data_IF_543265690942
#
_entry.id   IF_543265690942
#
_cell.length_a   1.000
_cell.length_b   1.000
_cell.length_c   1.000
_cell.angle_alpha   90.00
_cell.angle_beta   90.00
_cell.angle_gamma   90.00
#
_symmetry.space_group_name_H-M   'P 1'
#
loop_
_entity.id
_entity.type
_entity.pdbx_description
1 polymer ?
#
# COMPACT_ATOMS: atom_id res chain seq x y z
N UNK A 1 -2.61 5.10 -14.18
CA UNK A 1 -2.44 4.35 -12.12
C UNK A 1 -2.53 3.11 -13.36
N UNK A 2 -1.38 2.48 -13.06
CA UNK A 2 -0.82 1.10 -13.86
C UNK A 2 -2.33 0.21 -13.51
N UNK A 3 -2.80 -0.43 -14.49
CA UNK A 3 -3.91 -1.51 -14.97
C UNK A 3 -3.35 -3.20 -14.24
N UNK A 4 -2.43 -2.66 -12.85
CA UNK A 4 -1.55 -4.25 -12.51
C UNK A 4 -3.27 -4.76 -11.89
N UNK A 5 -3.39 -5.60 -11.68
CA UNK A 5 -3.64 -7.09 -10.71
C UNK A 5 -2.89 -6.80 -9.74
N UNK A 6 -4.31 -7.64 -9.01
CA UNK A 6 -3.38 -7.90 -7.44
C UNK A 6 -2.24 -9.10 -7.29
N UNK A 7 -2.34 -10.01 -8.63
CA UNK A 7 -1.34 -10.72 -8.35
C UNK A 7 0.11 -10.00 -9.14
N UNK A 8 -0.17 -9.43 -10.42
CA UNK A 8 1.40 -9.11 -10.79
C UNK A 8 1.85 -7.85 -9.56
N UNK A 9 1.22 -6.96 -8.90
CA UNK A 9 1.28 -6.16 -7.61
C UNK A 9 2.16 -7.12 -6.71
N UNK A 10 1.66 -8.29 -6.74
CA UNK A 10 2.56 -8.97 -5.63
C UNK A 10 3.43 -9.70 -6.57
N UNK A 11 3.35 -10.26 -7.70
CA UNK A 11 4.65 -11.05 -8.19
C UNK A 11 6.08 -9.70 -8.65
N UNK A 12 5.77 -8.36 -8.44
CA UNK A 12 6.52 -7.54 -8.29
C UNK A 12 7.29 -7.27 -7.24
N UNK A 13 6.40 -7.14 -6.47
CA UNK A 13 6.81 -6.97 -4.92
C UNK A 13 7.85 -8.39 -4.41
N UNK A 14 7.60 -9.53 -4.68
CA UNK A 14 8.41 -10.66 -4.31
C UNK A 14 9.95 -10.77 -4.80
N UNK A 15 9.95 -9.88 -5.82
CA UNK A 15 11.40 -9.70 -7.02
C UNK A 15 12.14 -8.54 -5.80
N UNK A 16 11.89 -8.18 -4.70
CA UNK A 16 12.67 -7.22 -3.46
C UNK A 16 12.01 -7.67 -1.84
N UNK A 17 11.28 -8.45 -2.25
CA UNK A 17 11.02 -8.56 -0.47
C UNK A 17 10.74 -10.13 -0.63
N UNK A 18 11.15 -11.14 0.43
CA UNK A 18 10.83 -12.47 1.00
C UNK A 18 10.29 -12.72 1.49
N UNK A 19 9.54 -13.51 1.64
CA UNK A 19 7.94 -13.48 1.97
C UNK A 19 7.47 -12.50 2.53
N UNK A 20 6.82 -12.30 3.38
CA UNK A 20 5.23 -11.34 3.56
C UNK A 20 3.98 -11.99 3.05
N UNK A 21 3.93 -12.99 2.51
CA UNK A 21 2.68 -13.02 1.21
C UNK A 21 1.13 -12.18 1.72
N UNK A 22 0.99 -12.09 3.23
CA UNK A 22 -0.55 -11.72 3.70
C UNK A 22 0.15 -10.04 3.77
N UNK A 23 0.98 -9.66 3.69
CA UNK A 23 1.05 -7.99 3.77
C UNK A 23 1.44 -7.53 2.34
N UNK A 24 2.13 -9.01 1.55
CA UNK A 24 1.97 -8.48 -0.22
C UNK A 24 0.83 -8.28 -0.61
N UNK A 25 0.06 -9.49 -0.26
CA UNK A 25 -1.52 -9.36 -0.63
C UNK A 25 -2.59 -8.25 -0.41
N UNK A 26 -2.25 -7.98 0.67
CA UNK A 26 -3.15 -6.70 1.41
C UNK A 26 -2.90 -5.59 0.84
N UNK A 27 -1.71 -5.08 0.68
CA UNK A 27 -0.96 -3.81 -0.35
C UNK A 27 -1.89 -3.90 -1.77
N UNK A 28 -1.25 -5.08 -2.51
CA UNK A 28 -2.02 -5.13 -4.07
C UNK A 28 -3.98 -5.12 -3.42
N UNK A 29 -4.38 -5.51 -2.94
CA UNK A 29 -5.87 -5.15 -2.78
C UNK A 29 -6.07 -4.01 -2.87
N UNK A 30 -5.57 -2.90 -1.37
CA UNK A 30 -5.35 -1.97 -1.57
C UNK A 30 -5.65 -1.20 -2.59
N UNK A 31 -4.30 -1.38 -3.25
CA UNK A 31 -3.91 -0.79 -4.68
C UNK A 31 -4.83 -0.54 -5.67
N UNK A 32 -5.80 -1.99 -5.94
CA UNK A 32 -6.70 -2.29 -6.64
C UNK A 32 -7.43 -1.93 -6.53
N UNK A 33 -8.21 -1.82 -5.48
CA UNK A 33 -9.45 -0.57 -5.12
C UNK A 33 -9.26 0.52 -5.52
N UNK A 34 -8.25 1.24 -5.32
CA UNK A 34 -8.13 2.71 -5.99
C UNK A 34 -8.39 2.46 -7.44
N UNK A 35 -7.71 1.56 -8.50
CA UNK A 35 -8.31 1.53 -9.53
C UNK A 35 -9.48 1.26 -9.97
N UNK A 36 -9.88 0.18 -8.77
CA UNK A 36 -11.44 -0.20 -9.17
C UNK A 36 -12.72 1.38 -8.87
N UNK A 37 -12.25 2.11 -7.48
CA UNK A 37 -12.70 3.20 -7.47
C UNK A 37 -12.94 4.09 -8.83
N UNK A 38 -12.08 4.40 -9.57
CA UNK A 38 -12.14 5.51 -10.35
C UNK A 38 -12.92 4.48 -11.44
N UNK A 39 -13.17 3.76 -11.66
CA UNK A 39 -14.63 3.13 -12.44
C UNK A 39 -15.52 3.16 -11.78
N UNK A 40 -16.10 3.48 -10.53
CA UNK A 40 -17.40 3.90 -10.57
C UNK A 40 -17.88 5.33 -10.95
N UNK A 41 -19.06 5.19 -10.94
CA UNK A 41 -19.70 6.15 -11.07
C UNK A 41 -19.62 7.39 -10.12
N UNK A 42 -19.64 8.94 -10.70
CA UNK A 42 -19.15 9.82 -9.68
C UNK A 42 -19.71 10.10 -8.35
N UNK A 43 -21.06 9.74 -8.02
CA UNK A 43 -21.79 9.63 -7.31
C UNK A 43 -21.46 8.57 -5.87
N UNK A 44 -21.06 7.38 -6.44
CA UNK A 44 -20.89 6.35 -5.58
C UNK A 44 -19.48 6.54 -4.97
N UNK A 45 -18.54 7.23 -6.39
CA UNK A 45 -17.10 6.76 -6.38
C UNK A 45 -16.61 8.06 -4.71
N UNK A 46 -17.65 8.70 -4.57
CA UNK A 46 -16.94 9.94 -3.28
C UNK A 46 -17.39 9.49 -1.91
N UNK A 47 -18.20 8.24 -2.10
CA UNK A 47 -18.56 7.31 -0.85
C UNK A 47 -17.51 6.20 -0.65
N UNK A 48 -16.62 5.96 -1.73
CA UNK A 48 -15.82 4.91 -1.34
C UNK A 48 -14.63 5.30 -0.66
N UNK A 49 -14.11 5.50 0.31
CA UNK A 49 -13.30 5.40 0.96
C UNK A 49 -11.46 4.75 0.77
N UNK A 50 -10.44 4.70 0.90
CA UNK A 50 -9.44 4.11 0.86
C UNK A 50 -9.12 3.43 1.72
N UNK A 51 -8.46 1.74 1.99
CA UNK A 51 -8.92 0.50 2.37
C UNK A 51 -7.33 1.16 2.69
N UNK A 52 -7.29 1.70 4.38
CA UNK A 52 -5.95 1.97 5.22
C UNK A 52 -5.52 0.48 5.52
N UNK A 53 -4.19 0.43 6.13
CA UNK A 53 -3.33 -0.77 6.22
C UNK A 53 -2.57 -0.65 7.52
N UNK A 54 -3.11 -1.44 8.58
CA UNK A 54 -2.23 -1.05 9.68
C UNK A 54 -1.13 -3.12 9.50
N UNK A 55 0.13 -2.53 9.42
CA UNK A 55 1.00 -3.42 9.69
C UNK A 55 1.81 -3.85 10.83
N UNK A 56 1.22 -5.23 11.44
CA UNK A 56 1.90 -5.18 13.00
C UNK A 56 3.11 -6.31 12.48
N UNK A 57 4.22 -5.98 13.00
CA UNK A 57 5.09 -7.10 13.54
C UNK A 57 6.60 -6.48 13.57
N UNK A 58 7.66 -6.93 13.98
CA UNK A 58 9.03 -6.72 14.33
C UNK A 58 9.63 -5.66 13.73
N UNK A 59 10.47 -4.82 14.38
CA UNK A 59 11.76 -4.54 13.06
C UNK A 59 12.10 -5.03 12.29
N UNK A 60 12.92 -4.85 10.93
CA UNK A 60 13.60 -5.96 10.04
C UNK A 60 12.69 -6.46 9.12
N UNK A 61 11.45 -6.50 9.21
CA UNK A 61 10.63 -7.64 8.90
C UNK A 61 9.83 -7.47 7.55
N UNK A 62 10.55 -5.82 6.65
CA UNK A 62 10.18 -5.29 5.79
C UNK A 62 9.10 -4.54 5.48
N UNK A 63 8.54 -4.25 6.00
CA UNK A 63 6.96 -3.33 6.73
C UNK A 63 6.99 -2.08 5.58
N UNK A 64 8.07 -1.78 5.60
CA UNK A 64 8.48 -0.03 5.14
C UNK A 64 9.17 -0.25 3.85
N UNK A 65 9.55 -1.56 3.79
CA UNK A 65 10.13 -1.58 2.31
C UNK A 65 8.68 -2.12 1.35
N UNK A 66 7.55 -2.78 1.58
CA UNK A 66 6.64 -3.25 1.39
C UNK A 66 6.14 -2.24 0.99
N UNK A 67 5.75 -1.11 1.78
CA UNK A 67 5.26 0.38 1.16
C UNK A 67 6.01 1.19 0.14
N UNK A 68 7.11 1.42 0.08
CA UNK A 68 8.21 1.88 -0.22
C UNK A 68 7.92 0.88 -1.55
N UNK A 69 8.15 0.18 -2.04
CA UNK A 69 8.25 -0.61 -3.36
C UNK A 69 7.11 -0.25 -3.39
N UNK A 70 5.75 -0.78 -3.20
CA UNK A 70 4.39 -0.11 -3.92
C UNK A 70 4.32 0.95 -4.49
N UNK A 71 4.56 2.08 -3.55
CA UNK A 71 4.35 3.42 -4.15
C UNK A 71 5.67 3.39 -5.45
N UNK A 72 6.68 2.58 -5.45
CA UNK A 72 7.45 3.25 -6.66
C UNK A 72 6.69 2.72 -7.85
N UNK A 73 6.24 1.28 -7.55
CA UNK A 73 5.19 0.22 -8.78
C UNK A 73 4.31 1.38 -8.59
N UNK A 74 3.51 1.68 -8.12
CA UNK A 74 2.21 2.61 -8.59
C UNK A 74 3.11 4.05 -9.03
N UNK A 75 4.14 4.64 -9.25
CA UNK A 75 4.61 5.72 -9.35
C UNK A 75 3.52 7.01 -8.62
N UNK A 76 3.77 6.67 -6.93
CA UNK A 76 2.64 7.82 -6.30
C UNK A 76 3.77 7.85 -5.29
N UNK A 77 3.84 9.50 -5.18
CA UNK A 77 4.15 10.12 -4.10
C UNK A 77 4.61 8.95 -2.47
N UNK A 78 5.61 8.82 -1.76
CA UNK A 78 5.83 8.72 -0.75
C UNK A 78 6.34 9.26 0.41
N UNK A 79 5.94 8.99 1.78
CA UNK A 79 6.99 9.74 2.93
C UNK A 79 6.36 8.75 3.82
N UNK A 80 7.98 8.98 4.48
CA UNK A 80 7.95 8.00 6.02
C UNK A 80 7.88 9.05 6.73
N UNK A 81 7.06 9.05 7.70
CA UNK A 81 7.09 9.86 9.27
C UNK A 81 7.03 8.76 10.49
N UNK A 82 7.57 9.27 11.38
CA UNK A 82 7.38 8.38 12.67
C UNK A 82 6.51 9.13 13.46
N UNK A 83 5.74 8.40 14.08
CA UNK A 83 4.59 8.99 14.73
C UNK A 83 4.65 9.52 16.04
N UNK A 84 5.79 8.58 16.30
CA UNK A 84 6.26 9.37 17.87
C UNK A 84 6.79 11.09 17.60
N UNK A 85 7.41 11.33 16.45
CA UNK A 85 7.71 12.89 16.11
C UNK A 85 6.70 14.01 16.48
N UNK A 86 5.59 13.77 16.90
CA UNK A 86 4.30 14.89 17.33
C UNK A 86 3.87 14.56 18.71
N UNK A 87 4.05 13.41 19.44
CA UNK A 87 3.94 13.27 21.12
C UNK A 87 5.20 13.81 21.34
N UNK A 88 6.81 14.48 21.06
CA UNK A 88 7.52 15.18 21.54
C UNK A 88 6.85 16.79 21.81
N UNK A 89 5.57 16.78 22.90
CA UNK A 89 5.75 18.10 23.53
C UNK A 89 6.45 17.70 24.67
N UNK A 90 8.20 18.68 24.40
CA UNK A 90 9.21 18.49 24.89
C UNK A 90 10.43 18.05 24.29
#
# INVERSE_FOLDING_TARGET
MTDLTPREIVSELDRFIIGQKDAKRAVAVALRNRWRRKQLDPALREEVYPKNILMIGPTGVGKTEISRRLAKLAKAPFIKVEATKFTEVG
#
